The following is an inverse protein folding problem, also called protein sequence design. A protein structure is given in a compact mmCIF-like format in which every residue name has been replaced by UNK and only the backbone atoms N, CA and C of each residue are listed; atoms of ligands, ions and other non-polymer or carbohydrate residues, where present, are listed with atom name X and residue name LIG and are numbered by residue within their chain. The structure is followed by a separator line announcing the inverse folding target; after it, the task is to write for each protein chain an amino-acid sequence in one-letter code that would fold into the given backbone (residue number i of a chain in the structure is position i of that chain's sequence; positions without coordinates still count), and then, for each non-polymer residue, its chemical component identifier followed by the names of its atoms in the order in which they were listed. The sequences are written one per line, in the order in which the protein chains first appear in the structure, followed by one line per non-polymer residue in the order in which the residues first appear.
data_IF_642995601650
#
_entry.id   IF_642995601650
#
_cell.length_a   1.000
_cell.length_b   1.000
_cell.length_c   1.000
_cell.angle_alpha   90.00
_cell.angle_beta   90.00
_cell.angle_gamma   90.00
#
_symmetry.space_group_name_H-M   'P 1'
#
loop_
_entity.id
_entity.type
_entity.pdbx_description
1 polymer ?
#
# COMPACT_ATOMS: atom_id res chain seq x y z
N UNK A 1 5.10 -12.40 -7.19
CA UNK A 1 3.86 -12.62 -6.99
C UNK A 1 3.00 -11.78 -7.11
N UNK A 2 2.35 -11.67 -8.68
CA UNK A 2 2.45 -10.42 -9.27
C UNK A 2 1.44 -11.23 -10.38
N UNK A 3 0.46 -10.16 -10.40
CA UNK A 3 -0.74 -10.44 -11.55
C UNK A 3 -2.60 -11.42 -10.77
N UNK A 4 -2.15 -12.26 -10.00
CA UNK A 4 -3.41 -12.85 -9.34
C UNK A 4 -3.96 -11.97 -8.00
N UNK A 5 -3.51 -11.10 -7.47
CA UNK A 5 -4.05 -10.15 -6.35
C UNK A 5 -4.43 -9.12 -7.50
N UNK A 6 -4.39 -9.06 -8.50
CA UNK A 6 -5.18 -7.28 -9.40
C UNK A 6 -6.09 -7.99 -9.80
N UNK A 7 -6.60 -9.39 -10.06
CA UNK A 7 -7.26 -10.14 -10.71
C UNK A 7 -8.73 -10.30 -9.47
N UNK A 8 -8.40 -10.49 -8.45
CA UNK A 8 -9.01 -10.45 -7.42
C UNK A 8 -9.75 -9.22 -7.31
N UNK A 9 -9.17 -8.30 -7.08
CA UNK A 9 -9.67 -7.14 -6.70
C UNK A 9 -11.00 -6.85 -8.15
N UNK A 10 -10.63 -7.08 -9.34
CA UNK A 10 -11.44 -6.75 -10.31
C UNK A 10 -12.65 -7.74 -10.73
N UNK A 11 -12.24 -9.17 -10.02
CA UNK A 11 -13.23 -9.85 -9.94
C UNK A 11 -14.32 -9.54 -8.83
N UNK A 12 -13.76 -9.09 -7.64
CA UNK A 12 -14.55 -8.66 -6.61
C UNK A 12 -15.69 -7.66 -7.16
N UNK A 13 -15.16 -6.92 -7.53
CA UNK A 13 -15.55 -5.74 -8.38
C UNK A 13 -17.00 -5.85 -9.57
N UNK A 14 -16.25 -6.63 -10.39
CA UNK A 14 -17.71 -7.18 -10.95
C UNK A 14 -18.44 -8.58 -10.47
N UNK A 15 -18.22 -8.48 -9.27
CA UNK A 15 -19.33 -9.46 -8.71
C UNK A 15 -20.50 -8.73 -8.16
N UNK A 16 -19.57 -7.34 -7.71
CA UNK A 16 -20.44 -6.19 -7.28
C UNK A 16 -21.31 -5.21 -7.89
N UNK A 17 -20.78 -4.48 -9.40
CA UNK A 17 -21.82 -4.07 -10.20
C UNK A 17 -22.44 -4.74 -11.38
N UNK A 18 -23.96 -4.61 -11.28
CA UNK A 18 -24.87 -5.03 -12.55
C UNK A 18 -25.02 -3.51 -13.54
N UNK A 19 -24.82 -4.07 -14.34
CA UNK A 19 -24.29 -3.25 -15.70
C UNK A 19 -25.25 -1.94 -15.58
N UNK A 20 -24.36 -0.97 -15.54
CA UNK A 20 -25.61 0.03 -15.58
C UNK A 20 -24.23 1.47 -16.20
N UNK A 21 -24.91 2.82 -16.53
CA UNK A 21 -23.69 3.46 -17.37
C UNK A 21 -22.61 4.46 -15.95
N UNK A 22 -22.76 4.03 -14.86
CA UNK A 22 -21.82 4.55 -13.90
C UNK A 22 -20.66 3.76 -13.29
N UNK A 23 -20.63 2.48 -14.04
CA UNK A 23 -19.55 1.52 -13.95
C UNK A 23 -18.29 2.60 -13.28
N UNK A 24 -17.61 3.11 -13.76
CA UNK A 24 -16.66 4.28 -13.94
C UNK A 24 -16.40 4.84 -12.74
N UNK A 25 -17.28 5.50 -12.18
CA UNK A 25 -17.55 6.42 -10.84
C UNK A 25 -17.35 5.36 -9.70
N UNK A 26 -18.10 4.61 -9.73
CA UNK A 26 -18.31 3.84 -8.92
C UNK A 26 -16.91 2.97 -8.84
N UNK A 27 -16.31 2.41 -9.84
CA UNK A 27 -14.82 1.73 -9.97
C UNK A 27 -13.92 2.66 -8.89
N UNK A 28 -13.92 3.68 -9.49
CA UNK A 28 -12.86 5.02 -8.93
C UNK A 28 -13.05 4.91 -7.32
N UNK A 29 -14.60 5.25 -6.95
CA UNK A 29 -15.10 5.17 -5.45
C UNK A 29 -14.90 3.97 -4.81
N UNK A 30 -15.18 2.68 -4.97
CA UNK A 30 -14.68 1.26 -4.74
C UNK A 30 -13.50 1.29 -4.96
N UNK A 31 -12.31 1.11 -5.70
CA UNK A 31 -10.78 1.11 -5.08
C UNK A 31 -9.94 2.29 -4.48
N UNK A 32 -10.93 3.81 -4.42
CA UNK A 32 -10.34 4.64 -3.32
C UNK A 32 -10.96 3.70 -1.86
N UNK A 33 -11.57 3.41 -1.78
CA UNK A 33 -12.10 2.68 -0.81
C UNK A 33 -11.37 1.10 0.10
N UNK A 34 -10.94 0.81 -1.04
CA UNK A 34 -10.15 -0.89 -0.92
C UNK A 34 -8.76 -0.21 -0.57
N UNK A 35 -8.15 0.59 -1.52
CA UNK A 35 -6.76 1.59 -1.20
C UNK A 35 -6.68 2.23 0.34
N UNK A 36 -7.48 2.74 0.98
CA UNK A 36 -7.20 3.23 2.11
C UNK A 36 -7.56 2.22 2.80
N UNK A 37 -8.51 1.24 2.89
CA UNK A 37 -8.41 -0.14 4.02
C UNK A 37 -7.31 -0.78 4.16
N UNK A 38 -6.44 -1.11 3.12
CA UNK A 38 -5.49 -1.84 2.80
C UNK A 38 -4.47 -1.06 3.27
N UNK A 39 -4.18 0.42 2.96
CA UNK A 39 -3.23 1.20 3.72
C UNK A 39 -3.40 1.18 5.00
N UNK A 40 -4.71 1.54 5.77
CA UNK A 40 -4.61 1.46 7.04
C UNK A 40 -4.16 0.12 7.60
N UNK A 41 -4.22 -0.90 7.09
CA UNK A 41 -4.00 -2.33 8.10
C UNK A 41 -2.42 -2.50 7.60
N UNK A 42 -2.13 -2.08 6.57
CA UNK A 42 -0.68 -2.06 6.90
C UNK A 42 0.31 -1.05 7.58
N UNK A 43 -0.20 0.73 7.90
CA UNK A 43 0.02 1.30 9.20
C UNK A 43 0.13 0.58 10.48
N UNK A 44 -1.43 0.20 10.89
CA UNK A 44 -1.84 0.18 12.03
C UNK A 44 -0.95 -1.97 12.36
N UNK A 45 -0.82 -2.54 11.53
CA UNK A 45 0.00 -4.09 11.90
C UNK A 45 1.44 -3.84 11.68
N UNK A 46 2.37 -2.84 11.38
CA UNK A 46 3.80 -2.48 11.27
C UNK A 46 3.56 -1.49 12.29
N UNK A 47 2.92 -0.69 12.66
CA UNK A 47 2.60 0.46 13.54
C UNK A 47 3.77 1.37 13.21
N UNK A 48 3.01 2.21 11.97
CA UNK A 48 3.97 2.86 10.81
C UNK A 48 3.59 4.40 11.24
N UNK A 49 4.33 4.99 10.84
CA UNK A 49 4.18 7.02 11.12
C UNK A 49 2.90 6.97 10.06
N UNK A 50 2.12 7.07 10.28
CA UNK A 50 0.40 7.29 9.34
C UNK A 50 0.54 8.06 8.56
N UNK A 51 1.20 9.69 8.72
CA UNK A 51 1.72 10.57 7.59
C UNK A 51 2.39 10.67 6.42
N UNK A 52 3.75 10.16 7.35
CA UNK A 52 5.03 9.40 6.37
C UNK A 52 4.83 8.57 5.48
N UNK A 53 3.75 7.31 6.15
CA UNK A 53 3.61 6.62 5.15
C UNK A 53 2.30 6.71 3.87
N UNK A 54 1.76 7.46 4.40
CA UNK A 54 0.63 8.11 3.28
C UNK A 54 1.48 8.93 2.37
N UNK A 55 2.12 10.09 2.66
CA UNK A 55 3.37 10.56 1.85
C UNK A 55 4.28 9.97 1.13
N UNK A 56 4.56 8.51 1.43
CA UNK A 56 5.50 8.43 0.60
C UNK A 56 4.95 7.26 -0.42
N UNK A 57 3.93 6.45 0.03
CA UNK A 57 2.63 6.17 -0.90
C UNK A 57 2.19 7.27 -2.23
N UNK A 58 1.49 8.37 -1.62
CA UNK A 58 1.46 9.34 -2.58
C UNK A 58 2.25 9.59 -3.68
N UNK A 59 3.66 9.50 -3.06
CA UNK A 59 5.14 9.85 -3.95
C UNK A 59 4.75 9.24 -5.19
N UNK A 60 4.93 7.64 -4.57
CA UNK A 60 5.22 6.33 -5.30
C UNK A 60 4.03 6.59 -6.77
N UNK A 61 2.82 6.52 -6.18
CA UNK A 61 1.72 7.26 -7.77
C UNK A 61 1.63 7.91 -8.14
N UNK A 62 1.93 9.30 -7.43
CA UNK A 62 2.20 10.75 -8.01
C UNK A 62 3.32 10.27 -9.07
N UNK A 63 4.23 9.83 -9.06
CA UNK A 63 5.71 9.75 -9.73
C UNK A 63 5.31 8.35 -10.92
N UNK A 64 4.77 7.60 -10.60
CA UNK A 64 4.82 6.04 -11.22
C UNK A 64 6.48 5.12 -10.54
N UNK A 65 6.49 5.79 -9.84
CA UNK A 65 7.35 4.87 -9.38
C UNK A 65 7.29 3.70 -8.39
N UNK A 66 8.49 3.01 -7.95
CA UNK A 66 8.72 1.85 -6.98
C UNK A 66 8.51 2.63 -5.65
N UNK A 67 8.56 1.62 -4.54
CA UNK A 67 8.46 2.48 -2.44
C UNK A 67 10.41 2.80 -2.53
N UNK A 68 10.71 3.26 -2.31
CA UNK A 68 12.08 3.47 -2.64
C UNK A 68 12.72 2.25 -1.43
N UNK A 69 13.52 1.85 -1.54
CA UNK A 69 14.04 0.81 -0.48
C UNK A 69 15.63 1.17 0.45
N UNK A 70 15.87 2.06 -0.15
CA UNK A 70 16.94 3.43 0.39
C UNK A 70 16.59 4.62 1.20
N UNK A 71 17.37 5.19 1.78
CA UNK A 71 17.14 6.18 2.12
C UNK A 71 16.67 6.94 3.91
N UNK A 72 16.36 7.62 4.21
CA UNK A 72 15.77 7.95 5.59
C UNK A 72 14.01 7.67 5.43
N UNK A 73 13.49 7.91 4.23
CA UNK A 73 12.21 7.99 4.11
C UNK A 73 11.02 7.01 4.36
N UNK A 74 12.19 5.41 3.96
CA UNK A 74 11.33 4.44 4.26
C UNK A 74 12.06 4.55 6.51
N UNK A 75 13.32 4.73 6.21
CA UNK A 75 13.54 5.08 8.17
C UNK A 75 13.02 5.75 8.74
N UNK A 76 12.04 6.72 8.49
CA UNK A 76 11.65 7.66 9.55
C UNK A 76 10.10 7.30 9.52
N UNK A 77 9.66 6.35 8.90
CA UNK A 77 7.99 5.40 8.88
C UNK A 77 8.57 4.20 9.46
N UNK A 78 9.13 3.71 10.17
CA UNK A 78 9.14 2.86 10.84
C UNK A 78 9.43 3.42 12.10
N UNK A 79 8.69 2.35 13.53
CA UNK A 79 8.41 2.48 14.41
C UNK A 79 9.92 2.87 15.05
N UNK A 80 10.53 3.27 16.71
CA UNK A 80 11.34 3.23 16.85
C UNK A 80 11.75 2.19 17.44
N UNK A 81 13.17 1.23 17.20
CA UNK A 81 13.68 0.08 17.54
C UNK A 81 14.04 0.98 19.13
N UNK A 82 13.32 -0.22 20.04
CA UNK A 82 14.81 -0.09 21.54
C UNK A 82 16.07 -0.41 21.28
N UNK A 83 16.98 0.28 21.35
CA UNK A 83 18.62 0.08 21.18
C UNK A 83 18.80 -1.26 22.40
N UNK A 84 18.05 -1.31 23.33
CA UNK A 84 18.28 -2.72 24.23
C UNK A 84 17.97 -3.58 23.96
N UNK A 85 16.80 -3.61 22.62
CA UNK A 85 16.54 -5.24 22.48
C UNK A 85 17.28 -5.88 21.22
N UNK A 86 18.21 -7.20 21.08
CA UNK A 86 19.11 -7.28 20.49
C UNK A 86 19.01 -7.09 18.95
N UNK A 87 19.84 -6.29 18.28
CA UNK A 87 19.79 -5.62 17.22
C UNK A 87 19.10 -6.48 15.99
N UNK A 88 18.58 -7.52 15.90
CA UNK A 88 18.39 -8.06 14.98
C UNK A 88 16.93 -7.74 13.70
N UNK A 89 15.99 -7.30 14.87
CA UNK A 89 14.38 -6.55 14.16
C UNK A 89 14.21 -5.84 13.47
N UNK A 90 15.09 -4.82 13.80
CA UNK A 90 15.17 -3.35 12.55
C UNK A 90 14.71 -3.57 11.14
N UNK A 91 15.89 -4.47 10.39
CA UNK A 91 16.60 -4.68 9.49
C UNK A 91 15.27 -5.54 8.75
N UNK A 92 14.59 -6.74 9.56
CA UNK A 92 13.84 -7.37 8.95
C UNK A 92 12.43 -6.32 9.31
N UNK A 93 12.18 -5.85 9.91
CA UNK A 93 10.78 -5.15 9.90
C UNK A 93 11.61 -4.00 8.82
N UNK A 94 12.24 -3.35 8.45
CA UNK A 94 12.09 -2.76 7.24
C UNK A 94 11.69 -3.32 5.73
N UNK A 95 12.74 -4.68 5.52
CA UNK A 95 12.63 -5.43 4.54
C UNK A 95 11.17 -5.69 4.74
N UNK A 96 10.86 -6.43 5.83
CA UNK A 96 8.72 -6.63 5.09
C UNK A 96 7.80 -5.52 4.81
N UNK A 97 7.85 -4.02 5.77
CA UNK A 97 7.20 -2.82 5.39
C UNK A 97 7.64 -2.33 3.99
N UNK A 98 9.19 -2.44 3.38
CA UNK A 98 9.03 -2.37 2.42
C UNK A 98 8.40 -3.49 1.04
N UNK A 99 8.48 -4.83 1.24
CA UNK A 99 7.95 -5.78 0.46
C UNK A 99 6.16 -5.04 0.69
N UNK A 100 5.79 -5.28 2.02
CA UNK A 100 4.16 -4.68 2.07
C UNK A 100 3.55 -3.35 1.22
N UNK A 101 4.66 -2.62 1.47
CA UNK A 101 4.02 -0.87 0.85
C UNK A 101 4.46 -1.76 -1.12
N UNK A 102 5.08 -2.21 -1.27
CA UNK A 102 5.94 -2.35 -2.68
C UNK A 102 4.47 -2.95 -3.44
N UNK A 103 3.91 -4.41 -2.69
CA UNK A 103 2.80 -5.06 -3.39
C UNK A 103 1.42 -3.97 -3.85
N UNK A 104 1.64 -2.97 -1.98
CA UNK A 104 0.17 -1.91 -2.38
C UNK A 104 0.39 -1.72 -3.20
N UNK A 105 1.57 -0.68 -3.18
CA UNK A 105 1.26 -0.05 -4.64
C UNK A 105 1.54 -0.63 -5.92
N UNK A 106 2.20 -1.77 -6.27
CA UNK A 106 1.98 -2.79 -7.41
C UNK A 106 0.42 -2.89 -7.95
N UNK A 107 -0.19 -3.15 -6.45
CA UNK A 107 -2.07 -3.62 -6.62
C UNK A 107 -1.95 -2.76 -7.12
N UNK A 108 -2.27 -1.54 -6.67
CA UNK A 108 -3.34 -0.50 -6.83
C UNK A 108 -2.66 0.57 -8.23
N UNK A 109 -1.68 0.31 -8.86
CA UNK A 109 -1.28 1.41 -9.97
C UNK A 109 -2.29 1.20 -11.36
N UNK A 110 -2.70 2.04 -11.52
CA UNK A 110 -3.31 2.55 -13.04
C UNK A 110 -4.93 1.83 -12.63
N UNK A 111 -5.31 1.89 -11.31
CA UNK A 111 -6.42 1.45 -11.19
C UNK A 111 -7.19 2.48 -10.49
N UNK A 112 -8.68 2.87 -11.10
CA UNK A 112 -9.50 3.67 -10.79
C UNK A 112 -9.11 5.20 -11.74
N UNK A 113 -8.08 5.51 -12.40
CA UNK A 113 -7.92 6.75 -13.56
C UNK A 113 -9.11 6.42 -14.15
#
# INVERSE_FOLDING_TARGET
PSLHKKRELIESFLSKVNTGSDVDSAWATYVAREREKELADVIASERLDDAGTRRLVDGAFRDGTDIPTEGTRIASILPPVSRFGAGSNRSTIRARVIARLQDFVERFRGLGE
#
